data_IF_085316206072
#
_entry.id   IF_085316206072
#
_cell.length_a   1.000
_cell.length_b   1.000
_cell.length_c   1.000
_cell.angle_alpha   90.00
_cell.angle_beta   90.00
_cell.angle_gamma   90.00
#
_symmetry.space_group_name_H-M   'P 1'
#
loop_
_entity.id
_entity.type
_entity.pdbx_description
1 polymer ?
#
# COMPACT_ATOMS: atom_id res chain seq x y z
N UNK A 1 4.81 29.83 -22.30
CA UNK A 1 3.59 28.89 -22.30
C UNK A 1 2.57 29.82 -23.80
N UNK A 2 2.76 28.09 -24.04
CA UNK A 2 2.00 28.50 -25.55
C UNK A 2 0.38 28.67 -25.02
N UNK A 3 -0.82 29.00 -26.02
CA UNK A 3 -1.82 29.24 -26.06
C UNK A 3 -2.75 27.33 -26.21
N UNK A 4 -2.07 26.49 -26.72
CA UNK A 4 -1.71 24.72 -26.66
C UNK A 4 -1.65 24.77 -25.31
N UNK A 5 -1.07 24.61 -24.60
CA UNK A 5 0.12 24.48 -23.47
C UNK A 5 -1.35 24.58 -22.00
N UNK A 6 -1.88 26.03 -22.55
CA UNK A 6 -3.06 26.36 -21.33
C UNK A 6 -3.91 25.90 -21.68
N UNK A 7 -4.87 25.22 -22.91
CA UNK A 7 -5.80 24.40 -22.72
C UNK A 7 -5.06 23.03 -22.57
N UNK A 8 -4.44 22.53 -22.81
CA UNK A 8 -3.97 21.25 -22.27
C UNK A 8 -3.99 21.09 -20.71
N UNK A 9 -3.53 21.96 -19.46
CA UNK A 9 -3.47 22.55 -18.11
C UNK A 9 -5.11 22.84 -18.07
N UNK A 10 -5.66 23.41 -18.54
CA UNK A 10 -6.98 23.64 -17.90
C UNK A 10 -7.58 22.13 -18.13
N UNK A 11 -7.63 21.62 -19.59
CA UNK A 11 -8.31 19.64 -19.65
C UNK A 11 -8.34 19.23 -18.41
N UNK A 12 -6.51 19.00 -18.24
CA UNK A 12 -5.84 18.40 -17.29
C UNK A 12 -6.20 18.30 -15.93
N UNK A 13 -6.39 19.93 -15.40
CA UNK A 13 -6.94 20.73 -14.17
C UNK A 13 -8.54 19.82 -14.16
N UNK A 14 -9.20 20.55 -15.08
CA UNK A 14 -10.91 19.47 -15.03
C UNK A 14 -10.87 18.18 -14.76
N UNK A 15 -10.35 17.68 -15.39
CA UNK A 15 -10.28 15.91 -15.54
C UNK A 15 -10.18 15.85 -13.52
N UNK A 16 -8.61 16.20 -13.40
CA UNK A 16 -8.23 16.01 -12.12
C UNK A 16 -9.30 16.67 -10.69
N UNK A 17 -9.97 17.51 -11.04
CA UNK A 17 -11.07 18.10 -10.03
C UNK A 17 -12.08 16.73 -10.08
N UNK A 18 -12.84 16.49 -11.40
CA UNK A 18 -13.64 15.22 -11.60
C UNK A 18 -12.89 13.69 -10.50
N UNK A 19 -12.30 13.71 -10.48
CA UNK A 19 -11.54 12.39 -10.14
C UNK A 19 -10.98 12.85 -8.41
N UNK A 20 -10.91 13.90 -8.02
CA UNK A 20 -10.79 13.95 -6.06
C UNK A 20 -11.91 13.36 -5.50
N UNK A 21 -13.51 12.94 -6.05
CA UNK A 21 -14.47 12.63 -5.03
C UNK A 21 -14.14 11.32 -5.42
N UNK A 22 -13.45 10.26 -6.39
CA UNK A 22 -13.29 9.17 -6.95
C UNK A 22 -12.39 8.56 -6.03
N UNK A 23 -11.38 9.26 -5.18
CA UNK A 23 -10.03 8.94 -4.67
C UNK A 23 -10.49 8.46 -3.48
N UNK A 24 -11.81 8.59 -2.93
CA UNK A 24 -12.15 8.36 -1.32
C UNK A 24 -12.91 6.73 -1.45
N UNK A 25 -12.78 6.31 -2.82
CA UNK A 25 -14.02 5.36 -2.82
C UNK A 25 -13.27 4.08 -3.95
N UNK A 26 -11.94 4.47 -3.97
CA UNK A 26 -10.97 3.46 -4.52
C UNK A 26 -10.53 4.19 -6.34
N UNK A 27 -8.89 3.89 -6.38
CA UNK A 27 -8.61 4.89 -7.25
C UNK A 27 -8.46 3.19 -8.09
N UNK A 28 -8.69 3.47 -9.70
CA UNK A 28 -8.27 2.24 -10.37
C UNK A 28 -7.19 2.83 -11.26
N UNK A 29 -6.16 1.64 -11.24
CA UNK A 29 -4.48 1.71 -11.74
C UNK A 29 -4.26 0.33 -12.31
N UNK A 30 -3.37 0.50 -13.15
CA UNK A 30 -2.56 -0.31 -14.62
C UNK A 30 -1.38 -0.54 -14.08
N UNK A 31 -0.99 -1.26 -13.33
CA UNK A 31 0.83 -1.53 -13.58
C UNK A 31 1.30 -2.03 -14.51
N UNK A 32 2.33 -1.39 -15.25
CA UNK A 32 3.42 -2.49 -15.83
C UNK A 32 4.49 -3.58 -14.90
N UNK A 33 5.08 -4.36 -15.26
CA UNK A 33 6.24 -4.98 -14.62
C UNK A 33 7.41 -4.26 -14.94
N UNK A 34 7.46 -3.29 -15.53
CA UNK A 34 8.69 -2.86 -16.13
C UNK A 34 9.55 -1.90 -14.94
N UNK A 35 8.66 -1.12 -14.48
CA UNK A 35 9.62 0.04 -13.40
C UNK A 35 8.89 -0.22 -12.53
N UNK A 36 9.47 0.74 -11.58
CA UNK A 36 8.40 1.44 -10.08
C UNK A 36 7.79 2.65 -10.20
N UNK A 37 7.85 3.00 -11.43
CA UNK A 37 7.13 4.26 -11.11
C UNK A 37 6.25 3.96 -12.87
N UNK A 38 5.81 2.81 -13.70
CA UNK A 38 5.42 2.73 -14.68
C UNK A 38 3.74 1.68 -14.39
N UNK A 39 3.09 2.92 -14.91
CA UNK A 39 1.72 2.71 -14.89
C UNK A 39 0.91 3.25 -16.58
N UNK A 40 -0.24 2.29 -16.86
CA UNK A 40 -0.80 2.81 -17.95
C UNK A 40 -1.44 4.00 -17.64
N UNK A 41 -0.87 4.85 -18.56
CA UNK A 41 -1.53 6.20 -18.34
C UNK A 41 -2.89 6.07 -18.39
N UNK A 42 -3.67 6.73 -17.20
CA UNK A 42 -4.84 7.22 -17.49
C UNK A 42 -5.55 8.33 -16.50
N UNK A 43 -7.19 8.72 -16.44
CA UNK A 43 -6.67 10.09 -16.11
C UNK A 43 -6.72 9.66 -14.44
N UNK A 44 -7.23 8.93 -14.27
CA UNK A 44 -6.95 8.22 -12.25
C UNK A 44 -5.23 9.15 -12.05
N UNK A 45 -4.80 9.07 -12.66
CA UNK A 45 -3.26 9.52 -12.32
C UNK A 45 -2.99 10.84 -12.60
N UNK A 46 -4.14 11.60 -13.11
CA UNK A 46 -3.77 13.16 -13.35
C UNK A 46 -3.53 13.96 -12.01
N UNK A 47 -4.13 13.67 -10.50
CA UNK A 47 -4.44 14.19 -9.44
C UNK A 47 -2.46 14.32 -8.84
N UNK A 48 -1.94 12.90 -8.78
CA UNK A 48 -0.77 12.63 -8.61
C UNK A 48 0.57 13.94 -9.48
N UNK A 49 0.90 13.43 -10.77
CA UNK A 49 0.92 14.48 -11.78
C UNK A 49 0.98 16.15 -11.40
N UNK A 50 -0.28 16.41 -10.99
CA UNK A 50 -0.78 17.74 -10.82
C UNK A 50 -0.03 18.50 -9.65
N UNK A 51 0.32 17.63 -8.72
CA UNK A 51 0.31 17.40 -7.17
C UNK A 51 1.53 17.35 -7.13
N UNK A 52 2.56 16.95 -8.26
CA UNK A 52 3.79 16.54 -8.19
C UNK A 52 4.33 15.51 -7.35
N UNK A 53 3.07 14.70 -6.82
CA UNK A 53 3.74 13.60 -6.06
C UNK A 53 3.61 12.19 -6.56
N UNK A 54 4.94 11.82 -6.20
CA UNK A 54 5.64 9.99 -6.89
C UNK A 54 4.85 9.05 -7.09
N UNK A 55 3.84 8.54 -7.82
CA UNK A 55 3.59 7.20 -7.70
C UNK A 55 4.27 5.93 -8.12
N UNK A 56 4.47 5.22 -6.91
CA UNK A 56 5.00 3.77 -7.34
C UNK A 56 4.20 2.63 -6.61
N UNK A 57 5.27 1.67 -7.41
CA UNK A 57 4.48 -0.01 -6.91
C UNK A 57 5.84 -0.58 -7.09
N UNK A 58 6.03 -1.76 -6.68
CA UNK A 58 6.92 -2.58 -6.38
C UNK A 58 6.69 -4.13 -7.00
N UNK A 59 5.98 -3.82 -8.23
CA UNK A 59 5.64 -5.27 -8.66
C UNK A 59 6.26 -5.67 -10.16
N UNK A 60 7.44 -5.93 -9.88
CA UNK A 60 8.24 -5.72 -10.78
C UNK A 60 8.34 -7.26 -11.26
N UNK A 61 8.64 -7.48 -12.73
CA UNK A 61 9.21 -8.94 -13.00
C UNK A 61 10.78 -8.92 -12.98
N UNK A 62 11.39 -9.95 -12.80
CA UNK A 62 13.06 -10.12 -12.59
C UNK A 62 13.33 -10.00 -13.97
N UNK A 63 14.31 -8.91 -14.67
CA UNK A 63 15.12 -9.19 -16.18
C UNK A 63 15.50 -10.78 -16.17
N UNK A 64 16.66 -11.49 -15.10
CA UNK A 64 17.40 -12.18 -15.50
C UNK A 64 15.82 -13.38 -15.44
N UNK A 65 14.83 -13.67 -15.16
CA UNK A 65 13.74 -14.62 -15.15
C UNK A 65 13.30 -14.84 -16.74
N UNK A 66 12.74 -16.09 -16.38
CA UNK A 66 12.24 -16.86 -17.89
C UNK A 66 10.97 -15.81 -18.29
N UNK A 67 10.18 -15.55 -16.86
CA UNK A 67 8.80 -14.51 -16.76
C UNK A 67 8.85 -13.11 -17.72
N UNK A 68 10.23 -12.81 -17.50
CA UNK A 68 10.35 -11.42 -18.19
C UNK A 68 9.87 -11.41 -19.66
N UNK A 69 10.74 -12.52 -20.47
CA UNK A 69 10.27 -12.27 -21.87
C UNK A 69 8.71 -12.71 -22.34
N UNK A 70 8.06 -13.20 -21.61
CA UNK A 70 6.55 -13.81 -21.24
C UNK A 70 5.85 -12.16 -21.46
N UNK A 71 6.22 -11.88 -20.06
CA UNK A 71 5.34 -10.20 -19.52
C UNK A 71 6.19 -9.25 -20.75
N UNK A 72 7.32 -8.77 -20.81
CA UNK A 72 7.98 -7.74 -21.52
C UNK A 72 7.24 -6.28 -21.29
N UNK A 73 6.74 -5.25 -22.23
CA UNK A 73 5.73 -4.02 -21.43
C UNK A 73 4.28 -4.30 -21.47
N UNK A 74 4.38 -5.27 -21.01
CA UNK A 74 2.39 -5.98 -20.77
C UNK A 74 1.88 -5.03 -19.69
N UNK A 75 1.31 -4.30 -19.00
CA UNK A 75 0.49 -4.06 -18.22
C UNK A 75 -0.34 -5.47 -17.66
N UNK A 76 -1.08 -5.13 -15.81
CA UNK A 76 -1.57 -6.21 -15.45
C UNK A 76 -2.90 -6.76 -16.23
N UNK A 77 -3.55 -5.96 -17.17
CA UNK A 77 -4.83 -5.92 -17.33
C UNK A 77 -4.25 -6.88 -19.10
N UNK A 78 -3.58 -6.01 -19.51
CA UNK A 78 -2.80 -6.96 -21.00
C UNK A 78 -2.49 -9.02 -20.66
N UNK A 79 -1.52 -8.45 -19.55
CA UNK A 79 -1.20 -10.10 -19.13
C UNK A 79 -1.79 -11.46 -18.97
N UNK A 80 -3.29 -10.65 -17.93
CA UNK A 80 -4.51 -11.51 -17.87
C UNK A 80 -5.11 -11.89 -18.96
N UNK A 81 -5.47 -10.86 -19.71
CA UNK A 81 -5.93 -11.22 -20.99
C UNK A 81 -5.21 -12.41 -22.00
N UNK A 82 -3.71 -12.30 -22.08
CA UNK A 82 -2.66 -13.14 -22.17
C UNK A 82 -2.70 -14.50 -21.86
N UNK A 83 -2.83 -14.40 -20.53
CA UNK A 83 -2.73 -15.43 -19.72
C UNK A 83 -4.05 -16.06 -19.85
N UNK A 84 -5.93 -15.83 -19.78
CA UNK A 84 -6.53 -16.29 -20.21
C UNK A 84 -6.61 -16.98 -22.10
N UNK A 85 -6.12 -16.17 -22.74
CA UNK A 85 -6.38 -16.12 -24.09
C UNK A 85 -5.32 -17.26 -24.79
N UNK A 86 -3.78 -17.30 -24.54
CA UNK A 86 -2.71 -18.01 -24.77
C UNK A 86 -2.60 -19.04 -24.33
N UNK A 87 -3.07 -19.42 -22.83
CA UNK A 87 -2.93 -20.11 -21.71
C UNK A 87 -0.94 -19.83 -21.38
N UNK A 88 -0.59 -18.51 -20.89
CA UNK A 88 0.37 -18.05 -21.58
C UNK A 88 1.26 -18.67 -19.92
N UNK A 89 1.53 -20.10 -19.45
CA UNK A 89 1.93 -20.46 -18.20
C UNK A 89 2.78 -19.61 -17.31
N UNK A 90 3.82 -18.80 -17.91
CA UNK A 90 5.05 -18.15 -17.28
C UNK A 90 4.64 -16.98 -16.76
N UNK A 91 3.31 -16.11 -16.97
CA UNK A 91 2.98 -15.40 -17.18
C UNK A 91 1.70 -15.36 -16.11
N UNK A 92 1.30 -16.45 -15.97
CA UNK A 92 0.30 -17.37 -14.79
C UNK A 92 0.97 -17.43 -13.73
N UNK A 93 1.72 -18.10 -13.83
CA UNK A 93 3.27 -18.43 -12.67
C UNK A 93 3.70 -17.10 -12.25
N UNK A 94 4.12 -16.04 -12.58
CA UNK A 94 4.42 -14.57 -12.20
C UNK A 94 3.24 -14.32 -11.56
N UNK A 95 2.16 -14.34 -11.94
CA UNK A 95 0.92 -13.40 -11.29
C UNK A 95 0.91 -14.27 -9.93
N UNK A 96 0.94 -15.99 -10.08
CA UNK A 96 0.73 -16.52 -8.69
C UNK A 96 1.57 -16.49 -7.86
N UNK A 97 2.89 -16.97 -7.91
CA UNK A 97 4.09 -16.38 -7.51
C UNK A 97 4.40 -14.95 -6.93
N UNK A 98 3.74 -14.09 -7.33
CA UNK A 98 4.08 -12.32 -7.00
C UNK A 98 2.60 -11.95 -6.75
N UNK A 99 2.08 -12.39 -5.74
CA UNK A 99 0.28 -12.11 -5.58
C UNK A 99 0.29 -11.28 -4.32
N UNK A 100 1.30 -11.27 -3.76
CA UNK A 100 1.43 -9.96 -2.72
C UNK A 100 1.35 -8.20 -2.83
N UNK A 101 1.86 -8.57 -4.45
CA UNK A 101 2.13 -6.96 -5.87
C UNK A 101 3.31 -6.82 -5.06
N UNK A 102 4.62 -7.18 -4.65
CA UNK A 102 5.58 -6.63 -4.52
C UNK A 102 7.00 -8.17 -4.75
N UNK A 103 7.88 -7.91 -5.38
CA UNK A 103 8.66 -8.42 -5.45
C UNK A 103 10.12 -8.11 -5.07
N UNK A 104 11.19 -8.89 -4.93
CA UNK A 104 12.35 -8.62 -4.17
C UNK A 104 13.33 -7.85 -5.34
N UNK A 105 12.95 -8.01 -6.42
CA UNK A 105 13.66 -7.28 -7.49
C UNK A 105 12.69 -5.69 -7.59
N UNK A 106 11.67 -5.49 -7.77
CA UNK A 106 10.83 -4.35 -7.52
C UNK A 106 11.06 -3.66 -5.85
N UNK A 107 11.93 -4.25 -4.89
CA UNK A 107 12.08 -3.77 -3.71
C UNK A 107 13.08 -3.01 -3.78
N UNK A 108 14.13 -4.15 -4.07
CA UNK A 108 15.51 -3.20 -4.47
C UNK A 108 15.50 -2.19 -5.63
N UNK A 109 14.91 -1.83 -6.54
CA UNK A 109 14.55 -1.36 -7.54
C UNK A 109 13.78 0.22 -6.73
N UNK A 110 12.82 0.03 -6.11
CA UNK A 110 12.39 1.02 -5.44
C UNK A 110 12.78 1.63 -4.38
N UNK A 111 13.49 1.03 -3.73
CA UNK A 111 14.69 1.29 -2.56
C UNK A 111 15.95 2.31 -3.83
N UNK A 112 16.19 2.13 -4.97
CA UNK A 112 17.35 2.79 -5.75
C UNK A 112 16.44 4.08 -6.23
N UNK A 113 15.33 4.09 -6.73
CA UNK A 113 14.87 5.00 -7.65
C UNK A 113 14.23 6.21 -6.33
N UNK A 114 13.85 5.73 -5.37
CA UNK A 114 13.25 6.55 -4.13
C UNK A 114 14.66 7.83 -4.34
N UNK A 115 14.07 8.90 -3.85
CA UNK A 115 15.48 10.10 -2.97
C UNK A 115 15.16 9.71 -1.71
N UNK A 116 16.20 10.03 -0.77
CA UNK A 116 16.29 9.94 0.12
C UNK A 116 15.71 11.40 0.85
N UNK A 117 14.51 11.13 1.82
CA UNK A 117 13.31 12.04 1.94
C UNK A 117 12.39 12.61 1.40
N UNK A 118 12.45 11.98 0.19
CA UNK A 118 11.48 11.97 -0.84
C UNK A 118 9.82 11.39 0.09
N UNK A 119 8.72 11.82 -0.66
CA UNK A 119 7.11 11.55 -0.32
C UNK A 119 6.96 10.86 -1.34
N UNK A 120 6.34 10.21 -1.68
CA UNK A 120 5.69 9.26 -2.69
C UNK A 120 4.81 8.50 -2.51
N UNK A 121 3.35 8.11 -2.89
CA UNK A 121 2.44 7.37 -2.65
C UNK A 121 3.15 5.79 -3.30
N UNK A 122 2.27 4.59 -2.89
CA UNK A 122 2.98 3.31 -3.16
C UNK A 122 1.45 2.67 -3.06
N UNK A 123 1.11 1.73 -4.32
CA UNK A 123 0.59 1.09 -4.51
C UNK A 123 0.99 -0.72 -4.43
N UNK A 124 0.20 -1.21 -3.29
CA UNK A 124 0.34 -2.48 -3.27
C UNK A 124 -0.87 -3.03 -2.17
N UNK A 125 -1.28 -4.64 -2.88
CA UNK A 125 -2.20 -5.02 -2.47
C UNK A 125 -3.78 -4.22 -2.75
N UNK A 126 -4.30 -3.69 -3.84
CA UNK A 126 -5.45 -2.80 -3.78
C UNK A 126 -5.40 -1.31 -3.06
N UNK A 127 -4.07 -0.96 -2.08
CA UNK A 127 -3.85 -0.06 -1.27
C UNK A 127 -3.14 1.06 -1.25
N UNK A 128 -3.08 1.90 -0.66
CA UNK A 128 -2.39 3.41 -1.80
C UNK A 128 -1.82 3.91 -0.10
N UNK A 129 -0.20 3.42 -0.04
CA UNK A 129 0.18 4.14 1.22
C UNK A 129 0.97 5.66 1.18
N UNK A 130 1.52 6.39 2.41
CA UNK A 130 2.35 7.23 2.08
C UNK A 130 3.80 6.48 2.25
N UNK A 131 4.32 6.67 1.23
CA UNK A 131 5.84 6.37 1.26
C UNK A 131 7.33 7.17 1.56
N UNK A 132 8.31 7.11 2.02
CA UNK A 132 9.24 8.03 2.31
C UNK A 132 10.35 7.13 2.54
N UNK A 133 11.68 7.36 2.18
CA UNK A 133 12.93 6.85 2.43
C UNK A 133 13.92 7.90 3.57
N UNK A 134 14.16 6.70 4.42
CA UNK A 134 15.30 7.04 5.63
C UNK A 134 16.37 6.82 6.15
N UNK A 135 17.34 6.79 6.29
CA UNK A 135 18.67 6.20 6.42
C UNK A 135 19.02 5.12 5.37
N UNK A 136 18.73 5.36 4.44
CA UNK A 136 18.10 4.29 2.99
C UNK A 136 17.56 3.37 3.28
N UNK A 137 16.68 3.37 4.17
CA UNK A 137 15.33 1.75 4.06
C UNK A 137 13.95 2.83 3.98
N UNK A 138 13.31 2.04 2.91
CA UNK A 138 11.91 2.40 2.85
C UNK A 138 10.88 2.15 4.31
N UNK A 139 9.86 3.22 4.42
CA UNK A 139 9.17 3.42 5.05
C UNK A 139 7.67 3.52 4.63
N UNK A 140 6.57 3.14 5.16
CA UNK A 140 4.93 3.05 4.90
C UNK A 140 4.36 4.23 6.24
N UNK A 141 4.15 5.18 6.11
CA UNK A 141 3.20 5.76 6.86
C UNK A 141 1.74 5.15 7.78
N UNK A 142 1.73 4.76 8.75
CA UNK A 142 1.05 4.09 9.46
C UNK A 142 -0.49 4.81 9.95
N UNK A 143 -1.68 4.07 9.03
CA UNK A 143 -2.69 4.86 9.28
C UNK A 143 -4.12 4.26 9.50
N UNK A 144 -3.59 3.18 10.14
CA UNK A 144 -4.63 2.42 10.83
C UNK A 144 -4.99 2.59 11.67
N UNK A 145 -6.65 2.63 12.31
CA UNK A 145 -7.24 3.47 13.25
C UNK A 145 -6.85 2.49 14.64
N UNK A 146 -6.36 1.33 14.70
CA UNK A 146 -5.90 0.77 15.34
C UNK A 146 -4.63 0.97 16.22
N UNK A 147 -3.93 2.05 15.86
CA UNK A 147 -2.89 3.02 16.18
C UNK A 147 -3.33 4.29 16.75
N UNK A 148 -4.33 4.48 16.70
CA UNK A 148 -4.62 5.63 17.05
C UNK A 148 -4.67 6.20 18.28
N UNK A 149 -3.93 5.37 19.17
CA UNK A 149 -3.87 6.03 20.24
C UNK A 149 -2.14 6.03 21.15
N UNK A 150 -1.10 4.79 20.04
CA UNK A 150 0.24 5.11 20.38
C UNK A 150 0.83 5.85 19.40
N UNK A 151 0.82 6.45 20.33
CA UNK A 151 1.71 8.12 19.35
C UNK A 151 3.40 7.95 18.85
N UNK A 152 3.88 7.14 19.36
CA UNK A 152 4.99 6.56 19.07
C UNK A 152 5.07 5.64 17.85
N UNK A 153 3.78 5.02 17.35
CA UNK A 153 4.05 4.50 15.89
C UNK A 153 3.65 5.13 14.92
N UNK A 154 4.31 5.71 14.13
CA UNK A 154 4.37 6.50 12.99
C UNK A 154 4.18 6.27 11.24
N UNK A 155 5.41 5.22 11.29
CA UNK A 155 6.06 4.40 10.36
C UNK A 155 5.98 3.17 10.67
N UNK A 156 5.67 2.16 9.50
CA UNK A 156 6.60 0.99 9.55
C UNK A 156 7.52 0.71 8.25
N UNK A 157 8.43 -0.06 8.79
CA UNK A 157 9.56 -0.25 7.73
C UNK A 157 9.12 -1.59 6.39
N UNK A 158 9.15 -0.94 5.25
CA UNK A 158 9.16 -2.01 4.26
C UNK A 158 10.65 -2.72 3.29
N UNK A 159 10.70 -3.31 4.12
CA UNK A 159 12.41 -4.19 3.72
C UNK A 159 11.80 -5.81 3.40
N UNK A 160 10.88 -6.40 4.02
CA UNK A 160 10.55 -7.51 3.05
C UNK A 160 9.18 -7.72 2.65
N UNK A 161 9.23 -8.68 1.46
CA UNK A 161 7.88 -9.48 0.61
C UNK A 161 7.06 -10.08 1.61
N UNK A 162 7.91 -10.67 2.57
CA UNK A 162 6.34 -11.58 3.39
C UNK A 162 5.91 -10.87 4.37
N UNK A 163 6.04 -9.76 4.65
CA UNK A 163 5.37 -8.76 5.66
C UNK A 163 5.90 -8.64 7.12
N UNK A 164 7.09 -9.11 7.17
CA UNK A 164 7.69 -8.99 8.39
C UNK A 164 7.90 -7.07 8.42
N UNK A 165 6.85 -6.53 9.52
CA UNK A 165 6.79 -5.51 9.81
C UNK A 165 8.07 -4.89 11.01
N UNK A 166 8.20 -3.65 10.81
CA UNK A 166 8.66 -2.89 12.20
C UNK A 166 8.29 -2.10 12.47
N UNK A 167 7.45 -1.90 13.34
CA UNK A 167 7.02 0.15 13.62
C UNK A 167 8.33 1.13 13.93
N UNK A 168 8.06 2.36 13.68
CA UNK A 168 9.03 3.28 13.87
C UNK A 168 8.15 4.70 14.08
N UNK A 169 8.81 5.35 15.66
CA UNK A 169 8.82 6.76 15.32
C UNK A 169 8.98 7.52 14.46
N UNK A 170 8.43 9.63 14.34
CA UNK A 170 8.85 9.78 13.99
C UNK A 170 10.30 9.99 13.17
N UNK A 171 11.31 9.78 14.12
CA UNK A 171 12.43 9.74 13.82
C UNK A 171 13.04 8.71 13.40
N UNK A 172 12.14 7.83 12.80
CA UNK A 172 12.46 6.10 12.16
C UNK A 172 13.86 6.04 13.00
N UNK A 173 12.87 5.54 14.16
CA UNK A 173 13.63 4.82 15.93
C UNK A 173 12.24 3.59 16.01
N UNK A 174 13.03 2.46 16.19
CA UNK A 174 12.05 0.96 16.77
C UNK A 174 11.81 1.36 17.80
N UNK A 175 10.06 1.38 17.84
CA UNK A 175 9.30 1.03 18.58
C UNK A 175 9.36 -0.01 20.04
N UNK A 176 10.16 0.10 20.93
CA UNK A 176 9.79 -1.14 21.73
C UNK A 176 8.77 -0.94 22.66
N UNK A 177 7.86 -1.78 21.85
CA UNK A 177 6.69 -2.74 22.77
C UNK A 177 7.25 -3.23 24.13
N UNK A 178 7.33 -2.54 25.07
CA UNK A 178 7.46 -3.41 26.49
C UNK A 178 5.61 -3.71 26.65
N UNK A 179 5.56 -5.47 26.92
CA UNK A 179 4.21 -5.61 27.02
C UNK A 179 4.07 -5.50 28.71
N UNK A 180 4.10 -4.41 28.69
CA UNK A 180 3.37 -3.84 30.27
C UNK A 180 1.81 -3.00 30.26
N UNK A 181 1.13 -4.10 31.09
CA UNK A 181 -0.08 -3.20 31.44
C UNK A 181 -1.00 -3.56 30.25
N UNK A 182 -2.19 -4.82 29.93
CA UNK A 182 -3.11 -4.90 30.05
C UNK A 182 -3.52 -5.97 31.25
N UNK A 183 -3.57 -5.50 32.36
CA UNK A 183 -3.63 -6.71 33.69
C UNK A 183 -4.38 -5.71 34.59
N UNK A 184 -5.42 -5.72 34.74
CA UNK A 184 -6.10 -4.89 36.18
C UNK A 184 -6.68 -3.28 36.00
N UNK A 185 -8.13 -3.03 35.76
CA UNK A 185 -9.02 -3.03 36.28
C UNK A 185 -10.28 -3.38 36.17
N UNK A 186 -10.88 -4.58 35.87
CA UNK A 186 -12.48 -4.74 36.65
C UNK A 186 -12.32 -4.98 38.29
N UNK A 187 -13.12 -4.31 38.66
CA UNK A 187 -12.90 -4.09 40.11
C UNK A 187 -14.30 -5.55 40.61
N UNK A 188 -13.94 -6.29 41.28
CA UNK A 188 -14.55 -7.38 41.61
C UNK A 188 -16.75 -7.15 41.92
N UNK A 189 -17.56 -7.80 41.39
CA UNK A 189 -18.69 -7.12 41.83
C UNK A 189 -18.68 -8.00 42.96
N UNK A 190 -19.01 -7.04 43.88
CA UNK A 190 -20.09 -7.45 45.20
C UNK A 190 -21.39 -8.13 45.00
N UNK A 191 -21.69 -9.61 44.56
CA UNK A 191 -22.56 -9.45 45.15
C UNK A 191 -23.40 -9.61 46.59
N UNK A 192 -24.79 -8.54 46.56
CA UNK A 192 -24.96 -8.95 47.92
C UNK A 192 -26.43 -9.72 48.19
N UNK A 193 -26.01 -10.95 49.09
CA UNK A 193 -27.60 -11.15 50.02
C UNK A 193 -28.27 -11.85 49.69
N UNK A 194 -28.49 -13.63 50.28
CA UNK A 194 -29.17 -14.53 50.55
C UNK A 194 -30.26 -13.94 51.36
N UNK A 195 -31.37 -13.86 50.70
CA UNK A 195 -32.67 -14.38 51.85
C UNK A 195 -33.86 -15.55 51.24
N UNK A 196 -33.95 -16.93 51.35
CA UNK A 196 -34.72 -17.38 51.46
C UNK A 196 -36.33 -17.05 51.62
N UNK A 197 -36.99 -17.84 50.35
CA UNK A 197 -38.38 -18.26 50.75
C UNK A 197 -38.91 -19.35 49.90
N UNK A 198 -39.16 -20.41 50.94
CA UNK A 198 -39.43 -22.11 50.75
C UNK A 198 -41.55 -21.53 50.81
N UNK A 199 -42.20 -22.37 49.88
CA UNK A 199 -43.57 -22.96 50.14
C UNK A 199 -43.96 -23.72 48.87
N UNK A 200 -44.17 -24.47 48.76
CA UNK A 200 -45.09 -25.61 49.27
C UNK A 200 -45.72 -25.93 47.95
N UNK A 201 -45.88 -27.08 47.65
CA UNK A 201 -47.04 -28.24 46.75
C UNK A 201 -47.82 -27.44 45.90
N UNK A 202 -48.19 -27.70 44.56
CA UNK A 202 -49.13 -28.96 44.66
C UNK A 202 -48.97 -29.64 43.13
#
# INVERSE_FOLDING_TARGET
MSDEDRLNYEANTSDAINILPVLQKGLDVNVKFTGVRDFEYTKEILPFDLLNISLYHGWLVDPQSEESKVIGDLSYNALVEKVISQSAYLGKHFLEASASQLTYHGLCELTAALEEGEIGVFFRNNHFSTLTKAKGRLYLLVTDQGFLKEASVVWETLDSVDGDITFVDEGFKIVSHSPEQQSSQYPPTSSPGAQSNQQIEQ
#
